data_IF_058405310361
#
_entry.id   IF_058405310361
#
_cell.length_a   1.000
_cell.length_b   1.000
_cell.length_c   1.000
_cell.angle_alpha   90.00
_cell.angle_beta   90.00
_cell.angle_gamma   90.00
#
_symmetry.space_group_name_H-M   'P 1'
#
loop_
_entity.id
_entity.type
_entity.pdbx_description
1 polymer ?
#
# COMPACT_ATOMS: atom_id res chain seq x y z
N UNK A 1 6.79 -3.50 -9.34
CA UNK A 1 5.45 -4.20 -8.86
C UNK A 1 4.33 -3.59 -10.35
N UNK A 2 4.17 -2.57 -10.47
CA UNK A 2 2.75 -2.28 -11.20
C UNK A 2 3.41 -2.93 -12.48
N UNK A 3 4.35 -2.59 -13.56
CA UNK A 3 4.64 -3.56 -14.31
C UNK A 3 4.59 -4.71 -14.05
N UNK A 4 4.93 -5.73 -13.62
CA UNK A 4 4.82 -7.62 -13.01
C UNK A 4 3.10 -7.47 -13.15
N UNK A 5 2.29 -6.68 -12.81
CA UNK A 5 0.87 -6.55 -12.50
C UNK A 5 0.25 -6.25 -14.00
N UNK A 6 0.79 -5.61 -14.44
CA UNK A 6 0.28 -5.36 -15.96
C UNK A 6 0.63 -6.69 -16.95
N UNK A 7 1.82 -6.99 -16.81
CA UNK A 7 2.31 -8.46 -17.56
C UNK A 7 1.18 -9.69 -17.34
N UNK A 8 0.47 -9.32 -15.64
CA UNK A 8 -0.35 -10.51 -15.24
C UNK A 8 -2.01 -10.33 -16.13
N UNK A 9 -2.07 -9.07 -16.73
CA UNK A 9 -3.10 -9.02 -17.29
C UNK A 9 -4.05 -7.94 -15.93
N UNK A 10 -3.67 -7.36 -15.39
CA UNK A 10 -4.44 -6.94 -13.75
C UNK A 10 -4.70 -5.80 -14.32
N UNK A 11 -5.91 -4.91 -14.09
CA UNK A 11 -6.13 -3.67 -14.06
C UNK A 11 -5.43 -3.03 -13.14
N UNK A 12 -4.43 -1.62 -13.25
CA UNK A 12 -3.75 -1.07 -12.33
C UNK A 12 -3.72 0.50 -12.47
N UNK A 13 -3.80 0.54 -11.55
CA UNK A 13 -3.75 2.63 -11.28
C UNK A 13 -2.65 2.91 -10.65
N UNK A 14 -1.68 3.04 -11.14
CA UNK A 14 -0.69 4.33 -10.35
C UNK A 14 -0.76 5.21 -10.08
N UNK A 15 -0.60 5.70 -8.37
CA UNK A 15 -1.05 6.89 -7.65
C UNK A 15 0.41 7.31 -7.21
N UNK A 16 0.83 8.82 -6.79
CA UNK A 16 1.04 8.90 -5.80
C UNK A 16 0.70 9.36 -4.36
N UNK A 17 1.23 9.44 -3.70
CA UNK A 17 1.53 8.97 -2.08
C UNK A 17 0.09 10.22 -1.51
N UNK A 18 0.55 11.14 -2.43
CA UNK A 18 -0.58 12.53 -1.99
C UNK A 18 -1.73 12.55 -2.25
N UNK A 19 -1.92 11.14 -3.16
CA UNK A 19 -3.68 10.91 -3.22
C UNK A 19 -4.19 9.93 -3.07
N UNK A 20 -3.75 9.34 -2.05
CA UNK A 20 -4.09 7.91 -1.06
C UNK A 20 -5.32 8.41 0.01
N UNK A 21 -5.67 9.62 0.57
CA UNK A 21 -6.95 9.76 0.80
C UNK A 21 -8.15 9.70 -0.66
N UNK A 22 -7.96 9.66 -2.18
CA UNK A 22 -9.17 9.34 -2.95
C UNK A 22 -9.12 8.16 -3.12
N UNK A 23 -7.61 7.71 -3.17
CA UNK A 23 -7.58 6.13 -3.84
C UNK A 23 -8.06 5.49 -2.11
N UNK A 24 -8.25 5.40 -1.13
CA UNK A 24 -8.90 4.37 -0.48
C UNK A 24 -10.66 5.30 -0.29
N UNK A 25 -11.15 5.91 -1.22
CA UNK A 25 -12.34 5.75 -0.88
C UNK A 25 -12.82 4.73 -1.96
N UNK A 26 -11.98 4.21 -2.80
CA UNK A 26 -12.07 3.49 -3.59
C UNK A 26 -11.60 1.75 -3.27
N UNK A 27 -10.61 1.77 -2.51
CA UNK A 27 -9.96 0.53 -1.88
C UNK A 27 -10.99 0.25 -0.92
N UNK A 28 -11.22 -1.48 -0.77
CA UNK A 28 -11.98 -2.63 0.05
C UNK A 28 -10.72 -2.88 0.91
N UNK A 29 -9.62 -3.55 0.13
CA UNK A 29 -8.28 -4.33 1.03
C UNK A 29 -6.70 -3.19 0.83
N UNK A 30 -6.53 -3.05 1.90
CA UNK A 30 -4.92 -2.87 1.88
C UNK A 30 -4.22 -4.01 2.18
N UNK A 31 -3.15 -4.16 1.07
CA UNK A 31 -2.29 -5.14 1.28
C UNK A 31 -0.69 -4.36 1.42
N UNK A 32 -0.16 -4.64 2.74
CA UNK A 32 1.64 -3.76 3.06
C UNK A 32 2.28 -4.88 3.18
N UNK A 33 3.44 -4.56 2.53
CA UNK A 33 4.68 -5.38 3.18
C UNK A 33 5.52 -4.92 3.95
N UNK A 34 6.02 -5.48 5.06
CA UNK A 34 6.31 -5.57 5.92
C UNK A 34 8.49 -5.91 5.75
N UNK A 35 8.74 -5.60 6.58
CA UNK A 35 10.29 -5.62 6.54
C UNK A 35 10.40 -6.53 7.95
N UNK A 36 9.76 -5.76 9.12
CA UNK A 36 10.22 -6.72 9.98
C UNK A 36 8.83 -6.56 11.41
N UNK A 37 8.75 -7.24 11.79
CA UNK A 37 7.50 -6.97 12.95
C UNK A 37 8.12 -6.51 14.65
N UNK A 38 8.26 -5.66 14.99
CA UNK A 38 8.58 -5.72 16.82
C UNK A 38 8.13 -6.20 17.61
N UNK A 39 8.54 -6.51 18.64
CA UNK A 39 7.88 -7.41 19.85
C UNK A 39 6.32 -6.86 20.18
N UNK A 40 6.42 -5.57 20.02
CA UNK A 40 5.03 -4.43 20.15
C UNK A 40 4.38 -4.18 19.45
N UNK A 41 4.57 -5.35 18.17
CA UNK A 41 3.27 -5.41 17.33
C UNK A 41 3.43 -3.95 16.53
N UNK A 42 4.55 -3.51 16.35
CA UNK A 42 4.88 -2.35 15.72
C UNK A 42 5.33 -2.27 14.56
N UNK A 43 5.22 -2.36 12.95
CA UNK A 43 5.52 -2.97 11.25
C UNK A 43 6.75 -1.84 11.27
N UNK A 44 7.77 -2.40 10.82
CA UNK A 44 8.70 -1.94 9.97
C UNK A 44 9.04 -1.76 8.66
N UNK A 45 8.57 -1.01 7.65
CA UNK A 45 8.64 -0.83 6.65
C UNK A 45 9.27 0.28 6.31
N UNK A 46 8.93 0.03 4.41
CA UNK A 46 9.50 1.46 3.32
C UNK A 46 8.55 2.95 4.09
N UNK A 47 9.64 3.60 4.06
CA UNK A 47 8.71 4.98 4.18
C UNK A 47 7.18 5.31 3.51
N UNK A 48 5.96 5.74 4.38
CA UNK A 48 5.01 6.19 3.53
C UNK A 48 4.00 5.32 3.53
N UNK A 49 4.39 4.06 4.25
CA UNK A 49 3.71 2.79 4.82
C UNK A 49 2.66 3.59 5.95
N UNK A 50 3.29 3.50 6.93
CA UNK A 50 2.56 4.08 7.96
C UNK A 50 1.42 4.81 7.26
N UNK A 51 1.61 6.02 6.40
CA UNK A 51 0.80 7.01 6.20
C UNK A 51 -0.61 6.12 5.16
N UNK A 52 -0.31 5.29 4.32
CA UNK A 52 -1.44 3.85 3.75
C UNK A 52 -1.72 3.32 4.86
N UNK A 53 -1.40 2.65 5.91
CA UNK A 53 -2.17 1.87 6.82
C UNK A 53 -3.07 2.67 7.70
N UNK A 54 -2.41 4.05 8.22
CA UNK A 54 -3.56 4.96 8.76
C UNK A 54 -4.82 5.30 7.87
N UNK A 55 -4.96 5.46 6.84
CA UNK A 55 -5.65 5.95 5.71
C UNK A 55 -6.83 4.77 5.63
N UNK A 56 -5.91 3.74 5.42
CA UNK A 56 -6.89 2.32 5.34
C UNK A 56 -7.71 2.09 6.05
#
# INVERSE_FOLDING_TARGET
>A
MARSLLQAGIRCSYLSLQSVSHAMKRATKVLLGASAVKSNGAVIARTGTAIVAMAA
#
